data_IF_341130780864
#
_entry.id   IF_341130780864
#
_cell.length_a   1.000
_cell.length_b   1.000
_cell.length_c   1.000
_cell.angle_alpha   90.00
_cell.angle_beta   90.00
_cell.angle_gamma   90.00
#
_symmetry.space_group_name_H-M   'P 1'
#
loop_
_entity.id
_entity.type
_entity.pdbx_description
1 polymer ?
#
# COMPACT_ATOMS: atom_id res chain seq x y z
N UNK A 1 14.76 -10.29 27.08
CA UNK A 1 13.86 -9.43 25.99
C UNK A 1 13.10 -8.26 26.99
N UNK A 2 12.06 -8.44 27.67
CA UNK A 2 10.57 -7.97 28.54
C UNK A 2 11.29 -7.09 29.69
N UNK A 3 12.17 -7.60 29.72
CA UNK A 3 12.86 -7.26 31.08
C UNK A 3 13.68 -5.60 30.87
N UNK A 4 14.40 -5.76 30.01
CA UNK A 4 14.93 -4.60 29.25
C UNK A 4 14.04 -3.69 28.78
N UNK A 5 13.17 -3.83 27.88
CA UNK A 5 12.08 -2.88 27.17
C UNK A 5 11.14 -2.71 28.60
N UNK A 6 10.95 -3.64 29.89
CA UNK A 6 10.36 -2.65 30.77
C UNK A 6 11.10 -1.27 31.98
N UNK A 7 12.18 -2.12 32.19
CA UNK A 7 13.67 -1.02 32.72
C UNK A 7 13.36 0.29 31.89
N UNK A 8 13.54 0.32 30.66
CA UNK A 8 13.68 1.01 29.74
C UNK A 8 12.02 2.22 29.09
N UNK A 9 11.13 1.51 30.33
CA UNK A 9 9.88 2.16 29.80
C UNK A 9 9.08 2.07 28.75
N UNK A 10 9.48 1.22 27.91
CA UNK A 10 9.12 1.13 26.21
C UNK A 10 8.13 -0.09 26.25
N UNK A 11 7.91 -0.75 27.13
CA UNK A 11 6.70 -2.10 27.30
C UNK A 11 6.93 -1.98 28.76
N UNK A 12 5.78 -2.29 29.27
CA UNK A 12 5.23 -2.25 30.84
C UNK A 12 3.74 -3.41 30.67
N UNK A 13 3.51 -3.75 31.63
CA UNK A 13 2.19 -4.87 31.97
C UNK A 13 1.26 -4.40 31.51
N UNK A 14 0.89 -3.00 31.55
CA UNK A 14 -0.54 -2.61 31.14
C UNK A 14 -0.41 -2.21 29.77
N UNK A 15 0.69 -2.29 29.05
CA UNK A 15 0.39 -2.41 27.55
C UNK A 15 0.54 -3.91 27.12
N UNK A 16 1.27 -4.83 27.65
CA UNK A 16 1.07 -6.55 27.60
C UNK A 16 -0.70 -6.71 27.37
N UNK A 17 -0.85 -6.23 28.73
CA UNK A 17 -2.30 -6.55 29.09
C UNK A 17 -3.82 -5.73 28.09
N UNK A 18 -3.46 -4.71 27.65
CA UNK A 18 -4.23 -4.16 26.26
C UNK A 18 -3.92 -4.80 25.11
N UNK A 19 -2.61 -5.30 24.88
CA UNK A 19 -2.53 -6.38 23.19
C UNK A 19 -3.48 -7.21 23.67
N UNK A 20 -3.17 -8.32 24.92
CA UNK A 20 -4.15 -9.25 25.32
C UNK A 20 -5.48 -8.67 24.96
N UNK A 21 -6.01 -7.96 25.59
CA UNK A 21 -7.57 -7.39 25.41
C UNK A 21 -7.68 -6.92 24.06
N UNK A 22 -6.72 -6.84 22.82
CA UNK A 22 -6.97 -6.34 21.62
C UNK A 22 -7.13 -7.91 20.61
N UNK A 23 -6.21 -8.76 21.19
CA UNK A 23 -6.39 -10.01 21.01
C UNK A 23 -7.55 -10.97 21.09
N UNK A 24 -8.13 -10.66 22.52
CA UNK A 24 -9.29 -11.25 22.82
C UNK A 24 -10.47 -10.80 21.97
N UNK A 25 -10.62 -10.02 22.09
CA UNK A 25 -11.46 -8.89 21.05
C UNK A 25 -11.80 -9.36 19.86
N UNK A 26 -10.83 -9.64 19.26
CA UNK A 26 -10.09 -9.98 17.74
C UNK A 26 -11.05 -11.12 17.71
N UNK A 27 -10.61 -11.96 18.70
CA UNK A 27 -10.78 -13.32 18.56
C UNK A 27 -12.43 -13.93 18.89
N UNK A 28 -13.15 -12.91 19.61
CA UNK A 28 -14.44 -12.89 20.28
C UNK A 28 -15.21 -12.21 18.65
N UNK A 29 -14.56 -11.60 17.72
CA UNK A 29 -15.42 -10.87 16.73
C UNK A 29 -15.37 -11.87 15.89
N UNK A 30 -14.17 -12.70 15.73
CA UNK A 30 -13.96 -13.60 14.40
C UNK A 30 -15.04 -14.48 14.46
N UNK A 31 -14.95 -14.95 16.07
CA UNK A 31 -16.19 -16.19 16.38
C UNK A 31 -17.85 -15.88 15.67
N UNK A 32 -17.64 -14.26 16.17
CA UNK A 32 -19.13 -14.31 16.22
C UNK A 32 -19.87 -14.04 13.99
N UNK A 33 -18.56 -13.57 13.53
CA UNK A 33 -18.45 -13.01 11.89
C UNK A 33 -18.49 -14.97 11.25
N UNK A 34 -17.58 -15.86 11.80
CA UNK A 34 -17.97 -16.77 11.53
C UNK A 34 -18.77 -17.94 11.62
N UNK A 35 -19.89 -18.00 13.41
CA UNK A 35 -21.11 -18.36 13.03
C UNK A 35 -22.30 -17.76 12.09
N UNK A 36 -22.50 -16.17 11.76
CA UNK A 36 -23.39 -16.24 10.95
C UNK A 36 -24.34 -15.74 11.92
N UNK A 37 -25.99 -15.66 10.62
CA UNK A 37 -27.07 -15.40 11.30
C UNK A 37 -27.02 -13.97 11.88
N UNK A 38 -26.27 -13.15 11.44
CA UNK A 38 -26.31 -11.56 11.27
C UNK A 38 -26.78 -11.10 10.00
N UNK A 39 -27.55 -9.71 10.23
CA UNK A 39 -27.63 -8.90 8.97
C UNK A 39 -26.20 -8.64 8.23
N UNK A 40 -26.34 -8.58 7.19
CA UNK A 40 -25.40 -8.78 6.31
C UNK A 40 -24.14 -7.29 6.52
N UNK A 41 -24.80 -5.85 6.51
CA UNK A 41 -24.55 -4.55 7.03
C UNK A 41 -23.70 -4.82 8.61
N UNK A 42 -24.29 -5.34 9.85
CA UNK A 42 -23.97 -5.68 10.75
C UNK A 42 -22.78 -6.51 10.40
N UNK A 43 -22.51 -7.84 9.69
CA UNK A 43 -21.64 -8.64 9.41
C UNK A 43 -20.44 -7.32 8.96
N UNK A 44 -20.93 -6.60 7.69
CA UNK A 44 -19.59 -5.83 7.52
C UNK A 44 -18.87 -5.59 8.53
N UNK A 45 -20.00 -4.52 9.21
CA UNK A 45 -19.01 -3.80 10.47
C UNK A 45 -18.35 -4.68 11.12
N UNK A 46 -18.56 -5.76 11.98
CA UNK A 46 -17.83 -6.58 12.67
C UNK A 46 -16.21 -6.71 11.94
N UNK A 47 -16.46 -7.06 10.59
CA UNK A 47 -15.32 -7.19 9.50
C UNK A 47 -14.41 -6.49 9.64
N UNK A 48 -14.80 -5.33 9.58
CA UNK A 48 -13.97 -3.36 9.43
C UNK A 48 -13.70 -3.32 10.72
N UNK A 49 -14.14 -3.72 11.77
CA UNK A 49 -13.55 -3.68 13.31
C UNK A 49 -12.76 -4.64 13.68
N UNK A 50 -12.62 -6.02 13.76
CA UNK A 50 -11.28 -7.08 13.04
C UNK A 50 -10.28 -6.23 12.33
N UNK A 51 -10.44 -5.90 11.23
CA UNK A 51 -9.53 -5.29 10.60
C UNK A 51 -8.69 -4.20 11.66
N UNK A 52 -9.29 -3.29 11.98
CA UNK A 52 -9.05 -2.12 12.86
C UNK A 52 -8.26 -3.18 13.92
N UNK A 53 -8.38 -4.01 14.84
CA UNK A 53 -8.18 -4.61 15.50
C UNK A 53 -6.82 -4.78 15.20
N UNK A 54 -6.61 -5.28 13.80
CA UNK A 54 -5.58 -6.51 14.05
C UNK A 54 -4.02 -5.62 13.21
N UNK A 55 -4.81 -4.22 12.89
CA UNK A 55 -4.19 -3.01 12.29
C UNK A 55 -3.45 -2.76 13.86
N UNK A 56 -4.08 -2.51 15.26
CA UNK A 56 -3.69 -2.07 16.07
C UNK A 56 -3.12 -2.82 16.76
N UNK A 57 -3.13 -4.47 16.62
CA UNK A 57 -2.34 -5.51 17.31
C UNK A 57 -0.77 -5.53 16.20
N UNK A 58 -1.26 -5.10 15.11
CA UNK A 58 -0.11 -5.30 14.19
C UNK A 58 1.34 -3.79 14.99
N UNK A 59 0.26 -3.01 14.71
CA UNK A 59 1.20 -1.46 14.91
C UNK A 59 2.09 -1.53 16.26
N UNK A 60 1.38 -2.07 17.52
CA UNK A 60 2.06 -2.61 19.20
C UNK A 60 3.01 -3.38 18.94
N UNK A 61 2.91 -4.63 17.82
CA UNK A 61 3.97 -5.60 17.90
C UNK A 61 4.77 -5.25 17.39
N UNK A 62 5.16 -4.41 16.05
CA UNK A 62 5.76 -3.58 15.50
C UNK A 62 6.59 -2.63 15.89
N UNK A 63 6.04 -1.65 16.85
CA UNK A 63 6.62 -0.90 17.73
C UNK A 63 7.86 -1.41 18.54
N UNK A 64 7.20 -2.75 19.38
CA UNK A 64 7.77 -3.73 20.09
C UNK A 64 8.84 -4.46 19.31
N UNK A 65 8.71 -4.74 18.10
CA UNK A 65 9.95 -5.61 17.55
C UNK A 65 10.85 -4.40 16.92
N UNK A 66 10.48 -3.16 16.41
CA UNK A 66 11.39 -2.10 16.03
C UNK A 66 12.21 -1.71 17.38
N UNK A 67 12.25 -2.14 18.65
CA UNK A 67 12.84 -1.80 19.68
C UNK A 67 14.16 -3.18 19.85
N UNK A 68 13.78 -4.21 19.14
CA UNK A 68 14.14 -5.70 19.07
C UNK A 68 15.87 -5.47 18.79
N UNK A 69 15.18 -4.91 17.42
CA UNK A 69 16.02 -4.80 15.96
C UNK A 69 17.44 -3.97 16.56
N UNK A 70 17.36 -3.07 17.40
CA UNK A 70 18.39 -2.58 18.16
C UNK A 70 19.62 -2.81 19.23
N UNK A 71 18.70 -4.64 19.44
CA UNK A 71 19.10 -5.07 21.22
C UNK A 71 20.18 -6.25 20.89
N UNK A 72 21.35 -6.83 21.40
CA UNK A 72 22.38 -7.53 20.58
C UNK A 72 21.31 -9.00 20.52
N UNK A 73 20.54 -9.02 21.15
CA UNK A 73 19.31 -10.44 20.73
C UNK A 73 19.19 -10.35 19.13
N UNK A 74 18.46 -8.83 19.39
CA UNK A 74 17.65 -8.94 17.64
C UNK A 74 18.82 -8.92 16.86
N UNK A 75 20.23 -8.12 16.63
CA UNK A 75 21.36 -8.19 16.14
C UNK A 75 22.13 -9.77 15.55
N UNK A 76 22.26 -10.14 16.52
CA UNK A 76 22.45 -11.55 16.43
C UNK A 76 21.59 -12.61 15.96
N UNK A 77 19.90 -12.07 15.78
CA UNK A 77 19.33 -13.10 15.06
C UNK A 77 18.99 -12.80 13.62
N UNK A 78 19.56 -11.55 13.32
CA UNK A 78 19.49 -10.88 12.02
C UNK A 78 20.53 -11.14 11.75
N UNK A 79 21.96 -11.30 12.14
CA UNK A 79 22.95 -12.20 11.44
C UNK A 79 22.56 -13.86 11.70
N UNK A 80 21.95 -14.36 12.12
CA UNK A 80 21.66 -15.37 11.63
C UNK A 80 21.33 -15.71 10.79
N UNK A 81 19.97 -14.66 10.84
CA UNK A 81 19.54 -14.99 9.15
C UNK A 81 19.81 -14.61 8.10
N UNK A 82 20.50 -14.20 8.54
CA UNK A 82 21.39 -13.34 7.10
C UNK A 82 22.66 -14.34 6.43
N UNK A 83 22.95 -15.26 7.34
CA UNK A 83 23.83 -16.22 7.31
C UNK A 83 23.73 -17.26 6.64
N UNK A 84 21.96 -17.93 7.43
CA UNK A 84 21.45 -18.68 6.57
C UNK A 84 20.70 -18.26 5.00
N UNK A 85 20.20 -17.31 4.57
CA UNK A 85 20.32 -16.99 3.42
C UNK A 85 21.42 -17.48 2.51
N UNK A 86 22.28 -16.67 2.97
CA UNK A 86 24.19 -16.38 2.30
C UNK A 86 23.82 -17.99 1.69
N UNK A 87 23.87 -18.65 3.05
CA UNK A 87 23.90 -20.58 2.71
C UNK A 87 22.85 -21.31 2.00
N UNK A 88 21.99 -20.88 1.71
CA UNK A 88 20.64 -22.03 1.34
C UNK A 88 20.51 -21.01 0.14
N UNK A 89 20.98 -20.17 -0.72
CA UNK A 89 20.59 -20.02 -2.02
C UNK A 89 21.85 -20.80 -2.94
N UNK A 90 21.16 -21.78 -3.54
CA UNK A 90 22.36 -22.22 -4.53
C UNK A 90 21.66 -21.83 -6.14
N UNK A 91 22.34 -21.84 -6.89
CA UNK A 91 22.05 -21.97 -8.36
C UNK A 91 21.14 -23.87 -8.45
N UNK A 92 20.35 -23.59 -9.80
CA UNK A 92 19.68 -24.54 -9.81
C UNK A 92 19.91 -25.69 -10.06
N UNK A 93 21.00 -25.81 -11.26
CA UNK A 93 21.58 -26.76 -12.19
C UNK A 93 22.82 -27.40 -11.56
N UNK A 94 23.09 -26.30 -10.59
CA UNK A 94 24.85 -26.96 -9.76
C UNK A 94 24.72 -27.28 -8.56
N UNK A 95 23.74 -26.74 -7.98
CA UNK A 95 23.10 -26.83 -6.51
C UNK A 95 24.73 -26.65 -6.15
N UNK A 96 25.90 -25.35 -6.64
CA UNK A 96 26.75 -24.87 -5.96
C UNK A 96 25.83 -23.38 -5.62
N UNK A 97 26.45 -23.05 -4.11
CA UNK A 97 26.13 -21.91 -3.58
C UNK A 97 26.25 -20.34 -4.47
N UNK A 98 25.08 -20.15 -4.17
CA UNK A 98 24.61 -18.44 -5.65
C UNK A 98 25.86 -17.61 -4.66
N UNK A 99 25.99 -16.92 -3.56
CA UNK A 99 26.79 -16.30 -2.85
C UNK A 99 28.24 -16.91 -2.25
N UNK A 100 29.45 -16.40 -2.85
CA UNK A 100 30.88 -16.86 -3.05
C UNK A 100 31.06 -17.03 -1.21
N UNK A 101 30.58 -16.35 -0.34
CA UNK A 101 30.82 -15.70 0.76
C UNK A 101 29.77 -15.38 1.79
N UNK A 102 29.64 -15.32 2.74
CA UNK A 102 28.58 -14.02 3.60
C UNK A 102 28.77 -12.61 3.70
N UNK A 103 30.19 -12.55 3.27
CA UNK A 103 30.60 -10.81 2.99
C UNK A 103 29.91 -10.66 1.29
N UNK A 104 30.51 -11.56 0.47
CA UNK A 104 29.64 -11.25 -0.65
C UNK A 104 28.04 -11.28 -0.97
N UNK A 105 27.85 -12.26 -0.02
CA UNK A 105 25.95 -11.42 0.67
C UNK A 105 26.00 -10.36 0.93
N UNK A 106 26.67 -9.80 1.63
CA UNK A 106 26.31 -8.74 2.41
C UNK A 106 26.24 -7.59 1.46
N UNK A 107 27.83 -7.64 0.29
CA UNK A 107 27.86 -6.24 -0.67
C UNK A 107 26.51 -6.57 -1.54
N UNK A 108 25.85 -7.65 -1.82
CA UNK A 108 24.54 -7.93 -2.60
C UNK A 108 23.04 -8.02 -2.18
N UNK A 109 22.88 -7.63 -0.87
CA UNK A 109 21.62 -8.35 -0.37
C UNK A 109 20.62 -7.44 -0.81
N UNK A 110 20.31 -6.21 -1.20
CA UNK A 110 19.18 -5.64 -2.10
C UNK A 110 19.45 -6.29 -3.18
N UNK A 111 20.19 -6.95 -3.98
CA UNK A 111 20.05 -7.79 -5.37
C UNK A 111 18.45 -8.27 -5.46
N UNK A 112 17.98 -9.09 -6.51
CA UNK A 112 16.92 -9.36 -6.85
C UNK A 112 16.50 -11.07 -6.62
N UNK A 113 17.78 -11.60 -6.31
CA UNK A 113 17.74 -12.89 -5.94
C UNK A 113 18.01 -12.84 -4.34
N UNK A 114 18.92 -12.02 -4.01
CA UNK A 114 19.17 -12.14 -2.47
C UNK A 114 17.94 -11.81 -1.34
N UNK A 115 17.04 -10.70 -2.24
CA UNK A 115 15.52 -10.37 -1.80
C UNK A 115 14.53 -11.79 -1.39
N UNK A 116 14.15 -12.24 -2.79
CA UNK A 116 13.43 -13.77 -3.17
C UNK A 116 14.03 -14.74 -2.23
N UNK A 117 15.52 -14.63 -2.42
CA UNK A 117 15.99 -16.08 -1.26
C UNK A 117 15.72 -15.90 0.51
N UNK A 118 15.90 -14.31 0.46
CA UNK A 118 15.31 -13.93 1.85
C UNK A 118 14.24 -14.71 2.17
N UNK A 119 13.09 -14.03 1.30
CA UNK A 119 11.61 -14.02 1.41
C UNK A 119 11.12 -15.56 1.50
N UNK A 120 11.68 -16.17 0.58
CA UNK A 120 11.47 -17.96 0.43
C UNK A 120 11.82 -18.25 1.95
N UNK A 121 12.87 -18.04 2.36
CA UNK A 121 13.63 -18.60 3.55
C UNK A 121 12.40 -17.93 4.52
N UNK A 122 12.08 -16.85 4.38
CA UNK A 122 11.79 -16.15 5.77
C UNK A 122 10.08 -17.15 5.86
N UNK A 123 9.24 -17.46 4.47
CA UNK A 123 7.89 -18.27 4.72
C UNK A 123 8.04 -19.38 5.10
N UNK A 124 9.25 -20.19 4.73
CA UNK A 124 9.83 -21.89 5.02
C UNK A 124 9.45 -21.86 6.44
N UNK A 125 10.26 -20.86 7.32
CA UNK A 125 11.21 -20.08 8.98
C UNK A 125 10.12 -20.19 9.77
N UNK A 126 8.88 -19.44 9.08
CA UNK A 126 7.81 -18.89 10.47
C UNK A 126 6.60 -19.13 9.55
N UNK A 127 6.72 -19.79 8.22
CA UNK A 127 5.40 -20.28 7.72
C UNK A 127 4.69 -19.01 7.80
N UNK A 128 4.78 -18.14 6.94
CA UNK A 128 4.38 -16.97 6.24
C UNK A 128 3.82 -17.39 5.05
N UNK A 129 2.78 -17.47 4.79
CA UNK A 129 1.95 -18.10 3.81
C UNK A 129 1.41 -16.69 2.81
N UNK A 130 1.71 -16.40 1.04
CA UNK A 130 1.32 -14.84 0.45
C UNK A 130 -0.13 -15.34 0.83
N UNK A 131 -0.77 -15.68 1.09
CA UNK A 131 -2.48 -16.25 0.85
C UNK A 131 -2.81 -16.02 2.05
N UNK A 132 -1.87 -15.65 3.26
CA UNK A 132 -2.02 -15.69 4.56
C UNK A 132 -3.36 -14.90 5.16
N UNK A 133 -3.11 -13.29 4.48
CA UNK A 133 -4.33 -12.37 4.73
C UNK A 133 -5.55 -12.91 3.87
N UNK A 134 -5.36 -13.34 2.76
CA UNK A 134 -6.64 -13.47 2.19
C UNK A 134 -7.54 -14.83 2.77
N UNK A 135 -6.61 -15.68 4.02
CA UNK A 135 -7.14 -16.51 4.21
C UNK A 135 -8.02 -16.18 5.67
N UNK A 136 -7.57 -14.84 6.06
CA UNK A 136 -8.39 -14.20 7.67
C UNK A 136 -10.03 -14.34 7.27
N UNK A 137 -10.78 -14.63 8.26
CA UNK A 137 -12.04 -14.76 8.44
C UNK A 137 -12.83 -13.29 7.83
N UNK A 138 -12.31 -12.22 7.92
CA UNK A 138 -13.03 -11.20 7.76
C UNK A 138 -12.41 -10.57 6.41
N UNK A 139 -11.18 -10.98 5.92
CA UNK A 139 -10.75 -10.66 4.64
C UNK A 139 -11.86 -11.47 3.63
N UNK A 140 -12.04 -12.87 3.95
CA UNK A 140 -12.92 -13.87 3.02
C UNK A 140 -14.16 -13.47 2.91
N UNK A 141 -14.33 -12.97 3.94
CA UNK A 141 -15.95 -12.41 4.52
C UNK A 141 -16.18 -10.85 3.41
N UNK A 142 -15.38 -10.08 3.47
CA UNK A 142 -15.62 -8.84 2.69
C UNK A 142 -15.21 -9.38 1.28
N UNK A 143 -14.67 -10.09 0.64
CA UNK A 143 -14.25 -10.79 -0.69
C UNK A 143 -15.31 -10.87 -1.17
N UNK A 144 -15.85 -12.29 -0.45
CA UNK A 144 -17.14 -13.26 -1.25
C UNK A 144 -18.33 -12.18 -1.05
N UNK A 145 -18.55 -10.88 -0.48
CA UNK A 145 -19.65 -10.21 -0.26
C UNK A 145 -19.81 -8.92 -1.17
N UNK A 146 -18.19 -8.66 -1.63
CA UNK A 146 -18.11 -7.68 -2.92
C UNK A 146 -17.63 -6.66 -1.92
N UNK A 147 -17.58 -6.24 -1.05
CA UNK A 147 -16.99 -5.25 -0.26
C UNK A 147 -15.20 -4.89 -0.06
N UNK A 148 -14.52 -5.96 -0.67
CA UNK A 148 -13.10 -5.72 -1.07
C UNK A 148 -13.12 -6.67 -2.12
N UNK A 149 -11.82 -5.97 -2.88
CA UNK A 149 -11.38 -7.09 -3.83
C UNK A 149 -10.20 -8.11 -4.13
N UNK A 150 -10.05 -8.90 -4.72
CA UNK A 150 -8.79 -9.86 -4.73
C UNK A 150 -7.28 -9.08 -4.47
N UNK A 151 -7.55 -8.35 -4.26
CA UNK A 151 -5.94 -7.00 -3.72
C UNK A 151 -6.11 -6.89 -2.51
N UNK A 152 -7.11 -7.11 -1.63
CA UNK A 152 -7.28 -6.95 -0.53
C UNK A 152 -7.68 -5.39 0.02
N UNK A 153 -8.36 -4.66 -1.14
CA UNK A 153 -8.75 -3.07 -1.20
C UNK A 153 -10.16 -3.14 -0.64
N UNK A 154 -10.62 -2.41 0.18
CA UNK A 154 -11.95 -2.01 0.05
C UNK A 154 -12.63 -1.08 -0.72
N UNK A 155 -13.60 -1.29 -1.07
CA UNK A 155 -15.02 -1.09 -1.96
C UNK A 155 -16.30 -0.40 -1.56
N UNK A 156 -16.51 0.15 -1.77
CA UNK A 156 -17.96 0.77 -1.20
C UNK A 156 -18.93 -0.13 -2.41
N UNK A 157 -20.06 0.62 -2.05
CA UNK A 157 -21.38 0.24 -3.02
C UNK A 157 -21.39 0.74 -4.42
N UNK A 158 -20.50 1.73 -4.66
CA UNK A 158 -20.48 2.39 -5.80
C UNK A 158 -19.14 1.64 -6.65
N UNK A 159 -18.56 0.57 -5.96
CA UNK A 159 -16.89 0.28 -7.06
C UNK A 159 -16.18 1.46 -6.53
N UNK A 160 -15.87 2.28 -5.89
CA UNK A 160 -15.09 3.27 -5.71
C UNK A 160 -14.03 2.37 -4.34
N UNK A 161 -12.73 2.69 -4.25
CA UNK A 161 -12.11 2.34 -3.20
C UNK A 161 -12.62 3.13 -2.47
N UNK A 162 -12.71 2.71 -1.01
CA UNK A 162 -12.41 3.65 0.31
C UNK A 162 -11.45 2.54 1.35
N UNK A 163 -11.02 3.69 2.44
CA UNK A 163 -10.27 3.70 3.26
C UNK A 163 -11.30 2.56 4.68
N UNK A 164 -10.59 1.97 5.73
CA UNK A 164 -11.41 1.63 6.94
C UNK A 164 -12.85 2.23 7.55
N UNK A 165 -12.17 3.48 7.54
CA UNK A 165 -13.58 4.91 7.79
C UNK A 165 -14.57 4.76 6.61
N UNK A 166 -13.95 4.36 5.33
CA UNK A 166 -15.63 4.80 4.51
C UNK A 166 -14.78 6.23 3.76
N UNK A 167 -13.74 6.59 3.86
CA UNK A 167 -13.19 7.60 3.22
C UNK A 167 -12.84 7.11 2.11
N UNK A 168 -12.82 8.24 0.61
CA UNK A 168 -12.56 7.61 -0.23
C UNK A 168 -11.15 7.61 -0.96
N UNK A 169 -10.28 6.75 -1.40
CA UNK A 169 -8.57 6.46 -1.64
C UNK A 169 -8.67 6.04 -3.24
N UNK A 170 -7.15 6.41 -3.69
CA UNK A 170 -7.11 6.18 -4.80
C UNK A 170 -6.35 4.65 -4.96
N UNK A 171 -6.08 3.97 -5.57
CA UNK A 171 -5.33 2.50 -6.22
C UNK A 171 -3.95 2.25 -5.22
N UNK A 172 -3.48 2.97 -4.47
CA UNK A 172 -2.27 3.39 -4.04
C UNK A 172 -2.78 3.12 -2.04
N UNK A 173 -4.16 4.04 -2.26
CA UNK A 173 -4.65 3.92 -0.79
C UNK A 173 -4.74 5.48 -0.25
N UNK A 174 -4.26 6.55 -0.51
CA UNK A 174 -4.56 7.76 -0.22
C UNK A 174 -5.59 8.19 -0.60
N UNK A 175 -6.16 9.37 -0.07
CA UNK A 175 -7.55 9.76 0.50
C UNK A 175 -7.34 11.28 -0.93
N UNK A 176 -8.62 10.62 -1.20
CA UNK A 176 -8.98 11.77 -2.64
C UNK A 176 -9.70 12.33 -2.51
N UNK A 177 -10.39 13.88 -3.17
CA UNK A 177 -11.35 14.29 -2.48
C UNK A 177 -12.23 13.79 -3.90
N UNK A 178 -13.64 14.54 -4.06
CA UNK A 178 -14.47 14.53 -4.84
C UNK A 178 -14.09 14.61 -6.41
N UNK A 179 -12.85 15.45 -6.89
CA UNK A 179 -12.23 15.31 -8.21
C UNK A 179 -11.37 14.19 -8.60
N UNK A 180 -10.89 13.26 -7.49
CA UNK A 180 -9.91 12.49 -7.54
C UNK A 180 -8.67 12.89 -7.18
N UNK A 181 -8.48 13.96 -6.92
CA UNK A 181 -7.09 14.52 -6.34
C UNK A 181 -6.50 14.13 -4.83
N UNK A 182 -5.76 13.89 -4.58
CA UNK A 182 -4.79 13.08 -3.50
C UNK A 182 -5.13 14.67 -1.97
N UNK A 183 -5.72 14.41 -0.91
CA UNK A 183 -5.68 15.44 0.07
C UNK A 183 -5.14 14.64 1.50
N UNK A 184 -4.77 15.29 2.45
CA UNK A 184 -4.54 15.02 3.47
C UNK A 184 -5.69 14.68 4.17
N UNK A 185 -5.66 14.44 5.68
CA UNK A 185 -6.67 14.02 6.96
C UNK A 185 -7.64 15.60 6.93
N UNK A 186 -7.69 16.61 6.70
CA UNK A 186 -7.77 18.46 6.90
C UNK A 186 -8.45 18.12 5.11
N UNK A 187 -8.21 17.61 4.42
CA UNK A 187 -8.92 17.82 2.96
C UNK A 187 -7.86 19.16 2.38
N UNK A 188 -6.79 19.11 2.70
CA UNK A 188 -5.85 19.95 2.11
C UNK A 188 -5.33 18.89 1.14
N UNK A 189 -4.85 19.70 -0.67
CA UNK A 189 -4.40 18.99 -1.76
C UNK A 189 -2.62 19.04 -1.42
N UNK A 190 -2.31 17.42 -1.37
CA UNK A 190 -1.18 17.00 -1.35
C UNK A 190 -0.60 16.40 -3.08
N UNK A 191 0.56 16.55 -3.16
CA UNK A 191 0.93 15.70 -4.12
C UNK A 191 1.65 14.29 -4.30
N UNK A 192 2.21 13.84 -5.12
CA UNK A 192 2.21 12.43 -4.98
C UNK A 192 3.29 11.87 -3.87
N UNK A 193 4.11 12.77 -3.71
CA UNK A 193 5.20 12.79 -2.48
C UNK A 193 4.55 13.21 -0.44
N UNK A 194 3.15 13.49 -0.99
CA UNK A 194 2.48 13.96 -0.12
C UNK A 194 2.59 15.43 0.30
N UNK A 195 3.48 15.83 0.20
CA UNK A 195 3.68 17.25 0.11
C UNK A 195 2.66 18.48 -0.30
N UNK A 196 2.63 19.35 0.60
CA UNK A 196 0.95 20.38 0.45
C UNK A 196 1.50 20.80 -0.95
N UNK A 197 0.26 20.88 -1.70
CA UNK A 197 -0.20 21.84 -2.88
C UNK A 197 -0.70 23.14 -2.40
N UNK A 198 0.04 24.11 -2.32
CA UNK A 198 0.15 25.70 -2.05
C UNK A 198 -0.20 25.96 -3.14
N UNK A 199 -1.31 26.21 -3.31
CA UNK A 199 -1.79 27.37 -4.93
C UNK A 199 -1.63 29.08 -4.04
N UNK A 200 -0.32 29.18 -4.71
CA UNK A 200 0.24 30.50 -4.51
C UNK A 200 -0.78 31.56 -4.73
N UNK A 201 -1.52 32.41 -4.23
CA UNK A 201 -2.63 33.40 -4.23
C UNK A 201 -1.25 34.54 -5.41
N UNK A 202 -1.81 34.94 -6.30
CA UNK A 202 -0.91 35.65 -6.74
C UNK A 202 -0.39 36.77 -6.39
N UNK A 203 0.87 37.51 -6.44
CA UNK A 203 0.77 38.57 -5.81
C UNK A 203 0.40 39.93 -6.28
N UNK A 204 0.11 41.18 -6.15
CA UNK A 204 -0.88 42.14 -6.02
C UNK A 204 0.21 43.05 -6.79
N UNK A 205 -0.38 44.37 -7.57
CA UNK A 205 0.66 45.53 -7.90
C UNK A 205 0.05 46.52 -6.32
N UNK A 206 0.91 47.45 -6.62
CA UNK A 206 -0.07 48.69 -5.82
C UNK A 206 -1.51 48.94 -5.86
N UNK A 207 -1.64 48.62 -7.10
CA UNK A 207 -3.41 49.09 -7.56
C UNK A 207 -4.16 48.33 -7.49
N UNK A 208 -3.67 46.98 -7.22
CA UNK A 208 -4.65 45.58 -6.78
C UNK A 208 -4.89 44.77 -7.96
N UNK A 209 -3.86 45.47 -8.87
CA UNK A 209 -4.15 44.25 -10.26
C UNK A 209 -3.25 42.77 -9.89
N UNK A 210 -3.10 41.48 -10.67
CA UNK A 210 -2.32 41.20 -10.56
C UNK A 210 -0.84 41.48 -11.47
N UNK A 211 0.08 40.69 -10.50
CA UNK A 211 1.35 40.33 -10.78
C UNK A 211 1.73 39.68 -12.75
N UNK A 212 2.04 40.32 -13.56
CA UNK A 212 1.69 39.57 -14.68
C UNK A 212 2.72 38.40 -14.95
N UNK A 213 3.74 38.37 -13.97
CA UNK A 213 4.43 37.06 -14.02
C UNK A 213 4.51 36.44 -11.99
N UNK A 214 4.01 36.18 -12.24
CA UNK A 214 3.57 35.22 -10.91
C UNK A 214 4.12 34.15 -10.28
N UNK A 215 4.96 33.80 -11.36
CA UNK A 215 5.79 32.04 -10.86
C UNK A 215 7.31 32.44 -10.18
N UNK A 216 7.13 32.60 -8.84
CA UNK A 216 7.84 32.16 -7.92
C UNK A 216 8.47 30.66 -7.77
N UNK A 217 8.33 29.77 -8.48
CA UNK A 217 8.36 28.19 -8.11
C UNK A 217 8.15 27.78 -7.04
N UNK A 218 6.79 27.78 -6.51
CA UNK A 218 6.13 27.51 -5.04
C UNK A 218 4.81 26.60 -5.80
N UNK A 219 4.61 25.32 -5.34
CA UNK A 219 3.27 24.75 -5.85
C UNK A 219 3.03 24.23 -7.22
N UNK A 220 4.22 24.24 -8.05
CA UNK A 220 4.24 24.09 -10.20
C UNK A 220 3.67 22.48 -9.43
N UNK A 221 2.81 21.86 -10.04
CA UNK A 221 2.47 20.99 -10.25
C UNK A 221 3.80 20.18 -11.89
N UNK A 222 4.52 19.28 -11.04
CA UNK A 222 4.98 18.84 -12.69
C UNK A 222 4.39 18.53 -14.07
N UNK A 223 3.66 17.98 -13.98
CA UNK A 223 2.55 17.33 -14.93
C UNK A 223 1.72 18.06 -15.99
N UNK A 224 2.51 19.53 -16.16
CA UNK A 224 2.16 20.27 -17.16
C UNK A 224 3.34 20.33 -17.93
N UNK A 225 3.62 19.10 -18.28
CA UNK A 225 4.59 19.51 -19.73
C UNK A 225 4.27 19.06 -20.85
N UNK A 226 3.62 20.54 -21.30
CA UNK A 226 3.41 20.30 -23.12
C UNK A 226 1.87 20.06 -23.59
N UNK A 227 0.72 20.70 -23.58
CA UNK A 227 -0.06 20.54 -24.88
C UNK A 227 0.36 20.70 -25.95
N UNK A 228 0.28 19.62 -26.75
CA UNK A 228 1.04 20.00 -28.28
C UNK A 228 0.42 20.95 -29.06
N UNK A 229 0.79 22.00 -29.17
CA UNK A 229 0.41 23.04 -30.58
C UNK A 229 0.08 22.57 -31.49
N UNK A 230 -2.04 23.00 -31.11
CA UNK A 230 -2.78 22.40 -32.88
C UNK A 230 -1.74 23.74 -33.74
N UNK A 231 -1.08 22.67 -34.47
CA UNK A 231 -1.05 23.38 -35.89
C UNK A 231 -2.49 23.47 -36.54
N UNK A 232 -2.93 24.48 -37.04
CA UNK A 232 -3.82 25.24 -37.70
C UNK A 232 -3.41 24.82 -39.06
N UNK A 233 -4.04 23.39 -39.44
CA UNK A 233 -4.53 23.26 -40.61
C UNK A 233 -5.70 24.10 -41.48
N UNK A 234 -5.24 25.02 -42.02
CA UNK A 234 -6.44 25.82 -43.14
C UNK A 234 -7.16 24.46 -44.32
N UNK A 235 -8.27 25.20 -44.27
CA UNK A 235 -8.95 24.15 -45.23
C UNK A 235 -8.65 24.72 -46.81
N UNK A 236 -8.75 23.42 -47.31
CA UNK A 236 -9.07 23.53 -48.71
C UNK A 236 -10.34 22.40 -49.00
N UNK A 237 -11.40 23.22 -49.91
CA UNK A 237 -12.20 22.77 -50.32
C UNK A 237 -11.77 21.83 -51.82
N UNK A 238 -12.27 20.74 -52.15
CA UNK A 238 -12.68 20.11 -53.33
C UNK A 238 -13.11 18.70 -53.31
N UNK A 239 -14.58 18.72 -53.40
CA UNK A 239 -15.43 17.94 -54.83
C UNK A 239 -14.85 16.67 -54.89
N UNK A 240 -16.14 16.29 -54.21
CA UNK A 240 -17.00 14.79 -55.30
C UNK A 240 -16.64 13.74 -56.04
N UNK A 241 -16.59 12.39 -56.11
CA UNK A 241 -17.70 11.97 -56.63
C UNK A 241 -17.72 10.51 -56.30
N UNK A 242 -18.74 9.89 -56.51
CA UNK A 242 -19.16 8.49 -56.45
C UNK A 242 -18.26 7.51 -56.83
N UNK A 243 -19.05 6.35 -57.02
CA UNK A 243 -19.46 5.04 -57.81
C UNK A 243 -18.50 3.72 -56.96
N UNK A 244 -19.57 3.09 -56.63
CA UNK A 244 -20.40 2.10 -57.02
C UNK A 244 -19.50 0.44 -57.43
N UNK A 245 -20.15 -0.75 -56.17
CA UNK A 245 -19.88 -2.00 -56.87
C UNK A 245 -18.58 -2.59 -57.49
N UNK A 246 -18.82 -4.51 -56.82
CA UNK A 246 -19.26 -5.57 -56.84
C UNK A 246 -18.53 -6.73 -56.56
N UNK A 247 -19.34 -7.35 -55.58
CA UNK A 247 -19.35 -8.74 -55.54
C UNK A 247 -18.07 -9.68 -55.72
N UNK A 248 -18.03 -10.95 -54.71
CA UNK A 248 -17.77 -12.19 -55.24
C UNK A 248 -16.46 -12.25 -54.64
N UNK A 249 -16.76 -13.37 -53.62
CA UNK A 249 -16.97 -14.96 -53.67
C UNK A 249 -15.68 -15.51 -53.81
N UNK A 250 -15.46 -16.33 -53.09
CA UNK A 250 -14.63 -17.82 -53.03
C UNK A 250 -13.39 -18.42 -53.21
N UNK A 251 -12.79 -19.04 -52.14
CA UNK A 251 -12.87 -20.02 -52.18
C UNK A 251 -12.13 -20.21 -50.24
#
# INVERSE_FOLDING_TARGET
MDDVLRAQGLWNDEKAAELQGLQKQSLEKEKALAKGGIKLSAARAIALEIKRLRSEIFGMLSARTAMDVNSAEGQADAEQFNCLVSSCVVYNDSKKRYFASYEDYLNNNTNKVAIQGANILAQDLYGVDDNYEKGLVENRFLTKFGFMDDELRLVNEEGDFVDIDGNKVDEEGYLVNAQGKRVDKDGVLVDEDGDYLVEASPFLEDDGSEVADNDWGYGKDKTKSEEPKKKTKTKAKAKAKAKEEVVSETN
#
